data_IF_127228897718
#
_entry.id   IF_127228897718
#
_cell.length_a   1.000
_cell.length_b   1.000
_cell.length_c   1.000
_cell.angle_alpha   90.00
_cell.angle_beta   90.00
_cell.angle_gamma   90.00
#
_symmetry.space_group_name_H-M   'P 1'
#
loop_
_entity.id
_entity.type
_entity.pdbx_description
1 polymer ?
#
# COMPACT_ATOMS: atom_id res chain seq x y z
N UNK A 1 11.47 -13.17 34.04
CA UNK A 1 12.02 -12.21 32.40
C UNK A 1 10.58 -12.63 32.03
N UNK A 2 9.58 -11.53 32.15
CA UNK A 2 8.97 -12.12 30.81
C UNK A 2 8.93 -11.98 29.34
N UNK A 3 9.00 -12.93 29.35
CA UNK A 3 8.78 -12.83 27.29
C UNK A 3 8.12 -12.20 26.38
N UNK A 4 7.89 -11.57 25.76
CA UNK A 4 6.94 -11.39 25.14
C UNK A 4 6.48 -12.26 24.30
N UNK A 5 5.08 -12.86 24.07
CA UNK A 5 4.90 -13.31 23.18
C UNK A 5 4.72 -13.48 21.43
N UNK A 6 5.40 -13.75 20.97
CA UNK A 6 5.46 -13.62 19.31
C UNK A 6 4.19 -13.03 18.44
N UNK A 7 3.24 -13.28 19.03
CA UNK A 7 1.79 -12.70 18.54
C UNK A 7 1.54 -11.66 19.54
N UNK A 8 1.60 -11.39 20.37
CA UNK A 8 1.69 -10.01 20.62
C UNK A 8 2.80 -8.94 20.26
N UNK A 9 3.94 -9.60 19.55
CA UNK A 9 5.15 -8.80 18.91
C UNK A 9 4.64 -8.58 17.93
N UNK A 10 3.81 -9.62 17.07
CA UNK A 10 2.83 -9.45 15.64
C UNK A 10 1.84 -8.37 15.52
N UNK A 11 1.26 -8.15 16.94
CA UNK A 11 -0.09 -7.49 17.29
C UNK A 11 0.88 -5.86 17.28
N UNK A 12 1.54 -5.77 18.20
CA UNK A 12 1.99 -4.57 18.46
C UNK A 12 3.30 -4.21 17.18
N UNK A 13 3.86 -4.56 16.27
CA UNK A 13 4.20 -4.52 15.06
C UNK A 13 3.21 -3.82 14.14
N UNK A 14 2.44 -4.37 13.55
CA UNK A 14 1.52 -4.21 12.57
C UNK A 14 0.60 -3.04 13.65
N UNK A 15 0.47 -3.04 14.46
CA UNK A 15 -0.46 -1.54 14.80
C UNK A 15 0.63 -0.72 15.18
N UNK A 16 1.79 -0.41 15.18
CA UNK A 16 2.89 0.35 14.76
C UNK A 16 2.69 0.91 13.33
N UNK A 17 2.92 -0.08 12.46
CA UNK A 17 2.85 0.02 10.97
C UNK A 17 1.57 0.39 10.24
N UNK A 18 0.86 0.40 10.68
CA UNK A 18 -0.73 0.83 10.11
C UNK A 18 -1.16 2.39 10.76
N UNK A 19 -0.68 2.18 12.28
CA UNK A 19 -0.73 3.69 12.86
C UNK A 19 0.08 4.88 11.55
N UNK A 20 1.00 4.43 11.30
CA UNK A 20 1.98 5.41 10.39
C UNK A 20 2.03 5.08 9.20
N UNK A 21 1.96 4.15 8.28
CA UNK A 21 0.69 4.59 7.17
C UNK A 21 -0.08 4.82 6.88
N UNK A 22 -1.31 4.54 7.39
CA UNK A 22 -2.73 4.93 7.49
C UNK A 22 -2.51 6.78 7.80
N UNK A 23 -1.61 7.23 9.10
CA UNK A 23 -1.42 8.50 9.36
C UNK A 23 -0.96 8.70 8.57
N UNK A 24 0.39 8.88 7.37
CA UNK A 24 0.83 9.40 6.43
C UNK A 24 -0.06 9.62 5.39
N UNK A 25 -0.90 8.86 5.39
CA UNK A 25 -2.25 8.75 3.90
C UNK A 25 -3.23 10.20 4.56
N UNK A 26 -3.86 9.85 5.78
CA UNK A 26 -4.67 10.57 6.25
C UNK A 26 -3.33 12.22 6.48
N UNK A 27 -2.20 12.48 7.01
CA UNK A 27 -1.42 13.91 6.71
C UNK A 27 -1.73 14.23 5.49
N UNK A 28 -1.16 13.63 3.99
CA UNK A 28 -1.74 13.85 2.45
C UNK A 28 -2.71 13.96 2.03
N UNK A 29 -4.14 13.61 2.04
CA UNK A 29 -5.32 13.45 1.76
C UNK A 29 -6.34 14.43 2.58
N UNK A 30 -6.52 14.15 3.40
CA UNK A 30 -7.44 14.65 4.67
C UNK A 30 -7.21 16.62 4.44
N UNK A 31 -8.05 16.98 4.09
CA UNK A 31 -8.51 18.52 4.12
C UNK A 31 -8.01 19.41 5.41
N UNK A 32 -7.28 20.38 5.67
CA UNK A 32 -6.61 21.53 6.54
C UNK A 32 -5.69 20.68 7.19
N UNK A 33 -5.17 19.25 6.99
CA UNK A 33 -3.69 18.72 7.16
C UNK A 33 -2.80 19.57 7.07
N UNK A 34 -1.20 19.65 7.69
CA UNK A 34 -0.43 20.43 7.32
C UNK A 34 0.09 19.59 6.03
N UNK A 35 0.28 18.66 5.75
CA UNK A 35 0.59 18.22 4.47
C UNK A 35 -0.50 17.53 3.81
N UNK A 36 -1.46 18.38 3.42
CA UNK A 36 -2.43 18.04 2.12
C UNK A 36 -1.98 18.95 1.10
N UNK A 37 -2.17 17.50 -0.05
CA UNK A 37 -1.64 18.15 -0.93
C UNK A 37 -0.66 17.61 -1.57
N UNK A 38 0.27 17.27 -0.65
CA UNK A 38 1.41 16.68 -1.00
C UNK A 38 1.51 15.39 -1.73
N UNK A 39 2.60 14.71 -2.58
CA UNK A 39 2.25 13.84 -3.50
C UNK A 39 2.79 12.24 -2.92
N UNK A 40 2.44 11.53 -4.04
CA UNK A 40 2.64 10.09 -4.28
C UNK A 40 3.74 9.50 -3.11
N UNK A 41 4.96 10.07 -3.43
CA UNK A 41 6.40 9.35 -2.95
C UNK A 41 6.12 10.03 -1.48
N UNK A 42 5.84 11.16 -0.71
CA UNK A 42 5.57 10.96 0.47
C UNK A 42 5.16 9.54 0.93
N UNK A 43 3.53 9.66 0.63
CA UNK A 43 2.80 8.19 1.03
C UNK A 43 3.57 6.94 0.94
N UNK A 44 4.81 6.63 0.11
CA UNK A 44 5.57 5.28 -0.46
C UNK A 44 6.29 5.47 0.61
N UNK A 45 7.12 6.28 0.66
CA UNK A 45 8.35 6.78 1.94
C UNK A 45 7.83 6.21 3.19
N UNK A 46 6.74 7.33 3.33
CA UNK A 46 5.83 6.86 4.79
C UNK A 46 5.49 5.52 5.16
N UNK A 47 5.02 4.67 4.26
CA UNK A 47 4.76 3.49 4.25
C UNK A 47 6.16 2.41 4.36
N UNK A 48 7.37 2.49 4.23
CA UNK A 48 8.50 2.02 4.07
C UNK A 48 8.84 2.23 5.33
N UNK A 49 9.54 3.43 6.17
CA UNK A 49 9.32 3.71 7.47
C UNK A 49 8.20 3.18 8.26
N UNK A 50 7.16 3.03 8.54
CA UNK A 50 6.18 2.41 9.05
C UNK A 50 6.09 0.91 8.97
N UNK A 51 7.15 0.10 8.11
CA UNK A 51 7.00 -1.41 8.12
C UNK A 51 8.76 -1.32 8.95
N UNK A 52 9.12 -0.29 8.59
CA UNK A 52 11.17 -0.54 9.25
C UNK A 52 10.62 -0.34 10.92
N UNK A 53 10.00 0.77 11.23
CA UNK A 53 9.61 0.39 12.69
C UNK A 53 8.82 -0.25 12.96
N UNK A 54 7.86 -0.64 12.55
CA UNK A 54 6.81 -2.45 12.95
C UNK A 54 7.93 -3.38 12.91
N UNK A 55 8.74 -4.04 11.96
CA UNK A 55 9.45 -4.18 12.00
C UNK A 55 10.55 -4.37 12.94
N UNK A 56 11.39 -3.34 13.48
CA UNK A 56 12.10 -3.16 14.49
C UNK A 56 11.56 -3.37 15.80
N UNK A 57 9.88 -3.24 16.21
CA UNK A 57 9.00 -3.00 17.51
C UNK A 57 9.32 -4.88 17.76
N UNK A 58 9.24 -5.89 16.73
CA UNK A 58 8.50 -7.07 16.73
C UNK A 58 9.82 -8.11 16.25
N UNK A 59 10.58 -7.80 15.21
CA UNK A 59 11.97 -8.61 14.71
C UNK A 59 12.19 -9.86 16.08
N UNK A 60 12.92 -9.31 17.18
CA UNK A 60 13.73 -9.97 18.28
C UNK A 60 12.61 -10.98 18.33
N UNK A 61 11.33 -11.12 18.44
CA UNK A 61 10.01 -12.29 19.35
C UNK A 61 9.33 -12.53 18.54
N UNK A 62 9.19 -12.28 16.86
CA UNK A 62 8.49 -12.63 16.25
C UNK A 62 8.65 -13.23 14.64
N UNK A 63 9.80 -12.60 14.44
CA UNK A 63 10.71 -12.61 13.03
C UNK A 63 10.48 -11.26 12.28
N UNK A 64 8.89 -10.18 12.90
CA UNK A 64 8.61 -9.30 12.48
C UNK A 64 8.05 -9.17 10.38
N UNK A 65 7.13 -10.52 10.92
CA UNK A 65 6.13 -11.00 10.03
C UNK A 65 5.00 -9.71 9.52
N UNK A 66 4.66 -9.43 10.24
CA UNK A 66 3.20 -8.05 9.88
C UNK A 66 2.36 -8.40 8.85
N UNK A 67 2.70 -9.29 8.16
CA UNK A 67 1.78 -9.33 6.98
C UNK A 67 1.91 -10.70 7.03
N UNK A 68 0.45 -11.22 6.43
CA UNK A 68 -0.68 -12.47 6.42
C UNK A 68 0.61 -13.20 5.12
N UNK A 69 0.12 -12.82 3.81
CA UNK A 69 1.40 -13.18 3.09
C UNK A 69 3.14 -13.18 3.08
N UNK A 70 3.63 -12.37 4.17
CA UNK A 70 5.11 -13.04 4.56
C UNK A 70 5.17 -14.15 5.47
N UNK A 71 4.22 -14.43 6.35
CA UNK A 71 3.66 -15.01 6.91
C UNK A 71 4.09 -16.52 6.14
N UNK A 72 2.56 -16.97 5.34
CA UNK A 72 2.84 -17.64 4.40
C UNK A 72 3.36 -18.37 3.30
N UNK A 73 4.38 -17.10 2.71
CA UNK A 73 5.37 -17.38 1.61
C UNK A 73 6.83 -17.83 2.90
N UNK A 74 6.88 -17.44 3.78
CA UNK A 74 8.39 -17.95 4.89
C UNK A 74 7.92 -19.47 5.24
N UNK A 75 6.71 -19.85 5.16
CA UNK A 75 6.17 -21.13 5.85
C UNK A 75 6.09 -22.05 4.66
N UNK A 76 5.67 -21.60 3.01
CA UNK A 76 6.27 -22.28 1.84
C UNK A 76 7.35 -22.53 1.45
N UNK A 77 8.26 -21.53 2.13
CA UNK A 77 10.17 -21.75 1.92
C UNK A 77 10.46 -23.06 3.06
N UNK A 78 10.15 -22.99 4.24
CA UNK A 78 10.07 -23.65 5.06
C UNK A 78 11.42 -23.32 6.50
N UNK A 79 10.91 -21.89 6.72
CA UNK A 79 11.51 -21.18 7.55
C UNK A 79 10.93 -20.88 8.67
N UNK A 80 9.31 -20.86 8.63
CA UNK A 80 8.20 -20.61 9.63
C UNK A 80 7.16 -21.83 9.62
N UNK A 81 6.54 -22.66 10.89
CA UNK A 81 6.09 -23.35 10.86
C UNK A 81 4.35 -23.22 10.61
N UNK A 82 3.55 -23.83 9.71
CA UNK A 82 2.31 -24.20 9.00
C UNK A 82 1.24 -23.12 10.18
N UNK A 83 1.52 -24.30 11.08
CA UNK A 83 0.78 -24.10 12.32
C UNK A 83 0.44 -22.77 13.24
N UNK A 84 1.62 -22.01 12.94
CA UNK A 84 1.98 -20.29 13.93
C UNK A 84 0.69 -19.53 12.51
N UNK A 85 1.21 -19.98 11.51
CA UNK A 85 0.43 -18.82 10.72
C UNK A 85 -0.97 -17.98 10.78
N UNK A 86 -2.12 -19.33 11.44
CA UNK A 86 -3.57 -18.58 11.98
C UNK A 86 -3.07 -17.78 13.27
N UNK A 87 -2.53 -18.01 14.25
CA UNK A 87 -2.17 -16.79 15.37
C UNK A 87 -1.63 -16.00 14.28
N UNK A 88 -0.51 -15.76 14.09
CA UNK A 88 0.10 -14.39 12.97
C UNK A 88 -0.81 -13.32 12.39
N UNK A 89 -1.29 -14.48 11.45
CA UNK A 89 -2.92 -13.77 10.90
C UNK A 89 -4.02 -12.88 11.88
N UNK A 90 -4.33 -13.33 12.65
CA UNK A 90 -5.62 -12.92 13.94
C UNK A 90 -4.49 -11.81 14.38
N UNK A 91 -3.43 -11.40 14.76
CA UNK A 91 -2.32 -10.87 15.48
C UNK A 91 -2.42 -9.64 14.72
N UNK A 92 -1.96 -9.81 13.38
CA UNK A 92 -1.65 -9.15 12.83
C UNK A 92 -3.14 -7.85 11.89
N UNK A 93 -4.33 -8.94 11.78
CA UNK A 93 -5.05 -8.15 11.46
C UNK A 93 -5.79 -7.01 12.97
N UNK A 94 -5.93 -7.55 14.04
CA UNK A 94 -6.17 -6.71 15.62
C UNK A 94 -5.25 -6.09 15.70
N UNK A 95 -4.05 -6.18 15.42
CA UNK A 95 -3.22 -4.56 15.14
C UNK A 95 -3.41 -3.66 14.21
N UNK A 96 -3.74 -4.06 12.92
CA UNK A 96 -3.83 -3.08 11.73
C UNK A 96 -4.95 -2.49 12.14
N UNK A 97 -5.96 -3.39 12.82
CA UNK A 97 -7.21 -2.67 13.31
C UNK A 97 -6.81 -1.11 14.23
N UNK A 98 -6.22 -1.72 15.19
CA UNK A 98 -5.88 -0.86 16.53
C UNK A 98 -5.33 0.40 15.79
N UNK A 99 -4.18 0.17 15.27
CA UNK A 99 -3.40 1.38 14.37
C UNK A 99 -4.32 2.37 13.23
N UNK A 100 -5.23 1.73 12.73
CA UNK A 100 -6.27 2.70 11.96
C UNK A 100 -7.11 3.02 12.85
N UNK A 101 -7.59 2.26 13.84
CA UNK A 101 -8.57 3.39 15.08
C UNK A 101 -7.65 4.43 15.49
N UNK A 102 -6.40 4.54 15.97
CA UNK A 102 -5.68 5.32 16.55
C UNK A 102 -5.25 6.80 15.54
N UNK A 103 -5.49 6.00 14.48
CA UNK A 103 -5.15 6.94 13.26
C UNK A 103 -6.94 8.27 12.84
N UNK A 104 -7.70 7.37 12.91
CA UNK A 104 -9.27 7.91 13.15
C UNK A 104 -9.53 8.96 14.33
N UNK A 105 -8.38 8.79 15.75
CA UNK A 105 -8.87 9.36 17.03
C UNK A 105 -7.98 10.62 16.56
N UNK A 106 -7.25 10.69 16.22
CA UNK A 106 -5.82 11.53 15.79
C UNK A 106 -6.24 13.12 14.80
N UNK A 107 -6.91 12.17 13.84
CA UNK A 107 -7.94 13.10 12.42
C UNK A 107 -9.22 13.80 12.67
N UNK A 108 -9.73 13.25 13.76
CA UNK A 108 -11.15 13.38 14.02
C UNK A 108 -11.59 14.71 13.07
N UNK A 109 -11.18 15.77 13.36
CA UNK A 109 -11.89 17.60 12.93
C UNK A 109 -11.52 17.21 11.49
N UNK A 110 -10.91 16.63 10.64
CA UNK A 110 -10.50 16.21 9.65
C UNK A 110 -11.56 15.47 9.02
N UNK A 111 -12.08 14.39 9.39
CA UNK A 111 -12.87 13.99 8.54
C UNK A 111 -14.06 14.52 8.09
N UNK A 112 -14.72 15.67 9.00
CA UNK A 112 -15.65 16.40 8.58
C UNK A 112 -15.40 17.70 7.85
N UNK A 113 -14.04 18.31 7.35
CA UNK A 113 -13.87 19.04 6.75
C UNK A 113 -13.36 18.57 5.29
N UNK A 114 -13.53 16.99 5.15
CA UNK A 114 -13.23 15.80 3.74
C UNK A 114 -14.29 15.56 3.35
N UNK A 115 -14.59 15.83 1.96
CA UNK A 115 -16.07 15.66 1.00
C UNK A 115 -16.12 13.64 0.85
N UNK A 116 -14.89 13.90 0.06
CA UNK A 116 -14.21 12.85 -0.77
C UNK A 116 -14.66 11.82 -0.23
N UNK A 117 -15.53 10.58 -0.14
CA UNK A 117 -15.46 9.55 0.13
C UNK A 117 -14.49 8.50 -0.46
N UNK A 118 -13.77 8.10 -1.41
CA UNK A 118 -12.97 7.31 -2.09
C UNK A 118 -11.57 7.81 -1.24
N UNK A 119 -11.05 9.01 -1.12
CA UNK A 119 -10.25 9.60 0.14
C UNK A 119 -10.15 9.22 1.45
N UNK A 120 -11.35 9.22 2.29
CA UNK A 120 -11.69 8.38 3.71
C UNK A 120 -11.09 7.30 3.82
N UNK A 121 -12.18 6.61 2.51
CA UNK A 121 -11.61 4.75 2.67
C UNK A 121 -10.17 4.55 2.40
N UNK A 122 -9.50 5.50 1.08
CA UNK A 122 -7.96 5.21 0.64
C UNK A 122 -7.00 5.17 2.14
N UNK A 123 -7.38 6.11 3.13
CA UNK A 123 -6.68 6.00 4.46
C UNK A 123 -6.58 4.57 4.74
N UNK A 124 -7.70 4.17 5.04
CA UNK A 124 -8.02 2.90 5.87
C UNK A 124 -7.56 1.26 4.30
N UNK A 125 -8.40 1.22 3.55
CA UNK A 125 -7.98 0.45 2.59
C UNK A 125 -7.66 0.56 1.30
N UNK A 126 -6.95 0.17 0.74
CA UNK A 126 -6.70 0.41 -0.67
C UNK A 126 -7.69 0.53 -2.25
N UNK A 127 -7.77 1.76 -3.03
CA UNK A 127 -8.76 1.80 -3.23
C UNK A 127 -8.05 2.04 -5.10
N UNK A 128 -8.10 1.17 -5.84
CA UNK A 128 -7.88 1.00 -7.19
C UNK A 128 -8.07 2.34 -8.05
N UNK A 129 -6.89 2.92 -8.94
CA UNK A 129 -7.46 4.28 -9.64
C UNK A 129 -8.10 4.06 -10.88
N UNK A 130 -7.93 2.47 -11.55
CA UNK A 130 -9.02 2.19 -12.26
C UNK A 130 -9.69 1.11 -12.15
N UNK A 131 -10.60 0.44 -11.99
CA UNK A 131 -11.52 -0.48 -11.12
C UNK A 131 -11.03 -1.80 -13.03
N UNK A 132 -10.41 -2.59 -12.50
CA UNK A 132 -9.90 -4.14 -12.88
C UNK A 132 -9.86 -5.43 -12.63
N UNK A 133 -10.69 -6.05 -12.06
CA UNK A 133 -10.14 -7.15 -11.33
C UNK A 133 -8.98 -7.79 -11.56
N UNK A 134 -8.73 -8.27 -12.65
CA UNK A 134 -7.96 -8.74 -13.26
C UNK A 134 -6.16 -8.20 -13.15
N UNK A 135 -6.66 -7.18 -13.68
CA UNK A 135 -5.15 -6.27 -13.84
C UNK A 135 -4.46 -5.78 -12.48
N UNK A 136 -5.70 -5.45 -11.23
CA UNK A 136 -5.29 -4.85 -10.18
C UNK A 136 -4.95 -6.40 -8.81
N UNK A 137 -5.44 -7.50 -9.16
CA UNK A 137 -5.02 -9.03 -8.68
C UNK A 137 -3.63 -9.35 -9.01
N UNK A 138 -3.51 -8.99 -10.60
CA UNK A 138 -2.12 -9.48 -11.12
C UNK A 138 -0.98 -8.26 -10.20
N UNK A 139 -1.38 -6.83 -10.45
CA UNK A 139 -0.74 -6.03 -9.50
C UNK A 139 -0.26 -6.72 -8.16
N UNK A 140 -0.86 -6.50 -7.39
CA UNK A 140 -1.20 -6.95 -6.24
C UNK A 140 -0.09 -8.46 -6.00
N UNK A 141 -0.42 -9.29 -7.07
CA UNK A 141 0.44 -10.91 -6.90
C UNK A 141 2.29 -10.15 -7.27
N UNK A 142 2.20 -9.61 -8.14
CA UNK A 142 3.48 -9.49 -8.41
C UNK A 142 4.47 -8.44 -7.72
N UNK A 143 3.84 -7.61 -7.08
CA UNK A 143 4.23 -7.25 -6.02
C UNK A 143 4.44 -7.22 -4.93
N UNK A 144 3.63 -8.57 -4.51
CA UNK A 144 3.75 -9.26 -2.92
C UNK A 144 4.67 -10.18 -3.27
N UNK A 145 4.94 -10.92 -4.91
CA UNK A 145 5.99 -12.21 -5.17
C UNK A 145 7.23 -11.20 -4.72
N UNK A 146 7.41 -9.98 -5.08
CA UNK A 146 8.52 -9.11 -4.89
C UNK A 146 8.84 -9.24 -3.69
N UNK A 147 8.34 -8.57 -2.99
CA UNK A 147 8.00 -8.01 -1.51
C UNK A 147 8.89 -9.31 -0.83
N UNK A 148 8.21 -10.92 -1.15
CA UNK A 148 8.49 -11.83 0.04
C UNK A 148 9.71 -12.48 -0.65
N UNK A 149 10.24 -12.59 -1.92
CA UNK A 149 11.22 -13.06 -2.78
C UNK A 149 12.65 -12.04 -2.20
N UNK A 150 12.30 -10.98 -2.23
CA UNK A 150 13.52 -9.83 -1.68
C UNK A 150 13.65 -9.91 -0.33
N UNK A 151 12.44 -10.21 1.12
CA UNK A 151 13.01 -10.14 2.03
C UNK A 151 13.68 -11.57 2.03
N UNK A 152 13.01 -12.70 1.72
CA UNK A 152 14.06 -14.48 1.75
C UNK A 152 15.15 -13.55 1.21
N UNK A 153 15.23 -13.38 0.35
CA UNK A 153 17.22 -13.10 -0.34
C UNK A 153 17.66 -11.95 0.45
N UNK A 154 17.06 -10.75 1.15
CA UNK A 154 17.89 -10.29 1.79
C UNK A 154 18.62 -10.65 3.59
N UNK A 155 16.89 -11.74 3.82
CA UNK A 155 17.95 -12.69 5.04
C UNK A 155 18.83 -13.45 4.57
N UNK A 156 19.31 -14.19 3.75
CA UNK A 156 20.06 -14.86 3.12
C UNK A 156 21.51 -14.04 2.76
N UNK A 157 21.72 -12.98 2.58
CA UNK A 157 22.92 -12.35 2.26
C UNK A 157 23.16 -11.75 3.20
N UNK A 158 22.51 -11.07 4.27
CA UNK A 158 22.87 -10.73 5.90
C UNK A 158 23.07 -12.03 6.95
N UNK A 159 23.41 -12.89 6.20
CA UNK A 159 24.62 -13.79 7.21
C UNK A 159 25.64 -13.00 8.05
N UNK A 160 26.12 -12.85 9.24
CA UNK A 160 27.11 -12.25 9.67
C UNK A 160 28.28 -13.58 9.36
N UNK A 161 28.79 -12.99 8.26
CA UNK A 161 30.31 -13.40 7.96
C UNK A 161 31.30 -13.43 9.58
N UNK A 162 31.83 -14.54 10.14
CA UNK A 162 32.94 -15.04 11.32
C UNK A 162 33.75 -14.50 10.14
N UNK A 163 34.62 -13.21 9.78
CA UNK A 163 35.83 -13.38 9.59
C UNK A 163 37.05 -12.99 10.53
N UNK A 164 37.50 -13.38 10.69
CA UNK A 164 39.00 -13.29 12.15
C UNK A 164 38.73 -12.83 13.39
N UNK A 165 37.34 -13.68 13.89
CA UNK A 165 37.72 -14.00 15.55
C UNK A 165 37.42 -12.87 16.55
N UNK A 166 37.03 -11.80 15.48
CA UNK A 166 35.72 -10.48 16.85
C UNK A 166 34.33 -10.74 16.17
N UNK A 167 34.03 -11.30 16.95
CA UNK A 167 32.72 -11.55 16.97
C UNK A 167 31.99 -9.82 17.26
N UNK A 168 31.85 -9.30 15.96
CA UNK A 168 31.21 -7.94 15.80
C UNK A 168 29.68 -8.26 15.71
N UNK A 169 29.54 -8.25 17.31
CA UNK A 169 28.65 -9.23 18.03
C UNK A 169 27.27 -8.11 17.95
N UNK A 170 27.59 -6.36 17.69
CA UNK A 170 26.84 -5.95 17.30
C UNK A 170 25.71 -6.34 16.16
N UNK A 171 24.36 -6.85 15.81
CA UNK A 171 23.63 -7.41 15.39
C UNK A 171 23.28 -6.45 14.14
N UNK A 172 24.37 -6.02 13.29
CA UNK A 172 24.26 -5.16 12.17
C UNK A 172 23.09 -5.26 10.96
N UNK A 173 23.42 -6.97 11.89
CA UNK A 173 21.48 -7.46 10.59
C UNK A 173 20.84 -7.10 11.44
N UNK A 174 20.58 -6.91 12.79
CA UNK A 174 18.83 -6.85 13.06
C UNK A 174 18.37 -5.14 13.08
N UNK A 175 19.81 -4.28 12.40
CA UNK A 175 19.70 -2.66 12.29
C UNK A 175 19.08 -2.68 10.23
N UNK A 176 20.06 -3.26 9.91
CA UNK A 176 20.09 -3.53 8.56
C UNK A 176 19.14 -3.95 7.79
N UNK A 177 18.46 -4.89 8.32
CA UNK A 177 17.11 -6.17 7.93
C UNK A 177 16.40 -5.40 7.57
N UNK A 178 15.29 -4.53 8.95
CA UNK A 178 14.12 -4.06 8.99
C UNK A 178 14.50 -2.82 7.99
N UNK A 179 15.68 -2.02 7.57
CA UNK A 179 15.56 -0.81 6.96
C UNK A 179 15.54 -1.17 5.52
N UNK A 180 15.85 -2.47 5.21
CA UNK A 180 16.36 -2.88 3.69
C UNK A 180 14.79 -3.56 3.51
N UNK A 181 14.35 -3.87 3.93
CA UNK A 181 12.61 -4.23 4.07
C UNK A 181 11.83 -2.73 4.28
N UNK A 182 12.14 -2.32 4.52
CA UNK A 182 11.20 -0.74 4.63
C UNK A 182 11.61 0.00 3.03
N UNK A 183 12.58 -0.17 2.96
CA UNK A 183 13.28 0.25 1.39
C UNK A 183 12.52 -0.41 0.38
N UNK A 184 12.36 -1.56 0.47
CA UNK A 184 12.15 -2.72 -1.01
C UNK A 184 10.45 -2.18 -0.65
N UNK A 185 9.66 -2.21 0.45
CA UNK A 185 8.35 -1.63 0.50
C UNK A 185 8.40 -0.22 -0.67
N UNK A 186 9.24 0.82 -0.08
CA UNK A 186 9.13 2.28 -0.78
C UNK A 186 9.33 2.28 -1.96
N UNK A 187 10.17 1.10 -2.21
CA UNK A 187 10.56 1.40 -3.90
C UNK A 187 9.42 0.22 -4.71
N UNK A 188 8.76 -0.75 -4.27
CA UNK A 188 7.53 -1.24 -4.82
C UNK A 188 6.23 -0.80 -4.89
N UNK A 189 6.37 0.30 -3.81
CA UNK A 189 4.91 1.21 -3.90
C UNK A 189 5.43 2.26 -4.88
N UNK A 190 6.49 3.08 -4.87
CA UNK A 190 7.09 4.01 -6.00
C UNK A 190 6.96 3.53 -7.06
N UNK A 191 7.32 2.42 -7.53
CA UNK A 191 7.42 1.85 -9.17
C UNK A 191 6.26 1.23 -9.61
N UNK A 192 5.30 0.37 -8.56
CA UNK A 192 4.28 -0.09 -8.96
C UNK A 192 2.88 -0.22 -8.36
N UNK A 193 3.07 1.11 -7.24
CA UNK A 193 1.64 1.27 -6.21
C UNK A 193 0.96 1.91 -6.76
N UNK A 194 1.24 2.52 -8.15
CA UNK A 194 -0.22 3.63 -8.72
C UNK A 194 -1.24 2.74 -9.38
N UNK A 195 -1.36 1.96 -9.45
CA UNK A 195 -2.67 0.75 -9.91
C UNK A 195 -3.70 0.76 -9.09
N UNK A 196 -2.88 0.32 -7.50
CA UNK A 196 -3.93 -0.26 -6.82
C UNK A 196 -3.87 0.46 -5.82
N UNK A 197 -2.55 1.72 -5.24
CA UNK A 197 -2.76 1.80 -3.66
C UNK A 197 -1.52 0.84 -2.84
N UNK A 198 -1.06 -0.44 -3.78
CA UNK A 198 -0.41 -1.75 -3.69
C UNK A 198 -0.86 -1.95 -1.56
N UNK A 199 -1.60 -3.23 -1.19
CA UNK A 199 -1.77 -3.40 -0.11
C UNK A 199 -1.09 -4.15 0.19
N UNK A 200 -0.14 -5.22 -0.98
CA UNK A 200 1.06 -5.60 -0.61
C UNK A 200 0.98 -6.91 0.87
N UNK A 201 -0.48 -6.68 1.63
CA UNK A 201 -0.43 -7.18 3.22
C UNK A 201 -2.08 -7.29 2.88
N UNK A 202 -2.58 -8.32 3.36
CA UNK A 202 -3.69 -8.89 3.61
C UNK A 202 -4.28 -7.84 4.70
N UNK A 203 -3.45 -8.27 6.13
CA UNK A 203 -3.74 -7.86 7.16
C UNK A 203 -3.71 -5.88 6.74
N UNK A 204 -2.87 -5.18 6.59
CA UNK A 204 -2.37 -3.56 6.43
C UNK A 204 -4.23 -3.29 5.43
N UNK A 205 -4.62 -3.96 4.82
CA UNK A 205 -5.76 -3.56 3.84
C UNK A 205 -7.14 -4.23 4.77
N UNK A 206 -7.31 -5.46 5.33
CA UNK A 206 -8.43 -5.37 6.07
C UNK A 206 -8.95 -5.34 7.11
N UNK A 207 -7.64 -5.25 8.42
CA UNK A 207 -7.79 -4.95 9.03
C UNK A 207 -8.40 -3.43 9.30
N UNK A 208 -7.63 -2.53 9.03
CA UNK A 208 -8.21 -0.69 8.68
C UNK A 208 -9.31 -1.08 7.65
N UNK A 209 -9.73 -2.05 6.95
CA UNK A 209 -10.95 -1.45 6.22
C UNK A 209 -11.93 -2.16 7.03
N UNK A 210 -12.36 -2.78 7.93
CA UNK A 210 -13.45 -3.08 8.93
C UNK A 210 -13.33 -2.27 9.67
N UNK A 211 -12.09 -1.20 9.87
CA UNK A 211 -12.43 -0.21 10.86
C UNK A 211 -12.84 0.81 10.30
N UNK A 212 -12.92 0.77 8.81
CA UNK A 212 -13.38 1.97 7.98
C UNK A 212 -15.25 1.70 8.12
N UNK A 213 -15.73 0.23 8.36
CA UNK A 213 -16.62 0.26 8.39
C UNK A 213 -17.28 0.46 9.65
N UNK A 214 -16.71 -0.04 10.66
CA UNK A 214 -17.41 0.54 12.09
C UNK A 214 -17.09 1.70 12.66
N UNK A 215 -15.96 2.23 12.19
CA UNK A 215 -16.13 4.05 12.67
C UNK A 215 -17.00 4.79 12.29
N UNK A 216 -17.43 5.69 13.22
CA UNK A 216 -18.45 6.79 12.88
C UNK A 216 -17.62 7.77 12.07
N UNK A 217 -17.58 7.58 10.84
CA UNK A 217 -16.69 8.49 10.04
C UNK A 217 -17.98 9.11 9.34
N UNK A 218 -17.63 10.75 9.84
CA UNK A 218 -18.81 11.50 9.00
C UNK A 218 -19.04 11.39 7.58
N UNK A 219 -20.02 10.81 6.78
CA UNK A 219 -19.95 11.17 5.21
C UNK A 219 -19.13 10.06 4.81
N UNK A 220 -18.73 8.85 5.19
CA UNK A 220 -17.86 8.00 4.81
C UNK A 220 -17.94 6.99 3.76
N UNK A 221 -18.85 7.16 3.15
CA UNK A 221 -19.30 6.03 2.17
C UNK A 221 -19.37 4.80 2.12
N UNK A 222 -19.47 4.03 1.38
CA UNK A 222 -19.34 2.51 1.49
C UNK A 222 -17.34 1.93 1.40
N UNK A 223 -17.76 0.97 2.34
CA UNK A 223 -16.18 0.38 2.34
C UNK A 223 -15.46 -0.79 0.87
N UNK A 224 -16.25 -0.32 0.28
CA UNK A 224 -16.00 -1.43 -0.82
C UNK A 224 -15.34 -2.78 -0.93
N UNK A 225 -16.29 -3.62 -0.04
CA UNK A 225 -16.57 -5.45 0.42
C UNK A 225 -16.21 -5.49 -1.23
N UNK A 226 -17.25 -5.47 -1.66
CA UNK A 226 -16.68 -6.44 -3.02
C UNK A 226 -15.60 -6.42 -4.11
N UNK A 227 -14.76 -5.34 -3.18
CA UNK A 227 -13.27 -4.85 -4.26
C UNK A 227 -12.18 -5.39 -2.89
N UNK A 228 -12.44 -5.67 -1.69
CA UNK A 228 -11.50 -6.34 -0.62
C UNK A 228 -10.82 -7.29 -1.00
N UNK A 229 -11.59 -8.90 -1.43
CA UNK A 229 -11.18 -9.56 -1.78
C UNK A 229 -9.87 -9.62 -2.89
N UNK A 230 -9.28 -8.17 -3.19
CA UNK A 230 -8.15 -8.21 -4.50
C UNK A 230 -7.09 -8.27 -3.35
N UNK A 231 -7.31 -7.00 -2.73
CA UNK A 231 -5.74 -7.20 -1.65
C UNK A 231 -5.64 -7.86 -0.60
N UNK A 232 -6.63 -8.93 -0.34
CA UNK A 232 -6.43 -10.51 -0.01
C UNK A 232 -5.64 -11.02 -0.60
N UNK A 233 -6.81 -11.26 -1.72
CA UNK A 233 -6.54 -13.01 -2.40
C UNK A 233 -4.68 -12.53 -3.67
N UNK A 234 -4.79 -11.56 -3.57
CA UNK A 234 -3.36 -11.03 -5.07
C UNK A 234 -2.21 -11.14 -3.99
N UNK A 235 -2.31 -10.59 -2.51
CA UNK A 235 -0.91 -10.43 -1.73
C UNK A 235 -0.27 -12.37 -1.20
N UNK A 236 -1.85 -12.80 -1.21
CA UNK A 236 -1.67 -14.13 -0.54
C UNK A 236 -0.93 -15.11 -1.47
N UNK A 237 -1.36 -14.95 -3.13
CA UNK A 237 -0.78 -15.84 -3.90
C UNK A 237 0.14 -15.28 -4.17
N UNK A 238 0.29 -14.38 -4.67
CA UNK A 238 2.09 -13.80 -4.74
C UNK A 238 3.24 -13.67 -3.58
N UNK A 239 2.84 -13.47 -2.32
CA UNK A 239 3.72 -13.87 -1.61
C UNK A 239 4.32 -15.56 -1.14
N UNK A 240 2.86 -16.39 -1.14
CA UNK A 240 2.98 -17.80 -1.19
C UNK A 240 3.53 -18.27 -2.19
N UNK A 241 3.82 -18.02 -3.35
CA UNK A 241 4.32 -18.25 -5.10
C UNK A 241 5.86 -17.52 -4.56
N UNK A 242 6.20 -16.47 -4.00
CA UNK A 242 7.72 -15.70 -3.68
C UNK A 242 8.46 -17.04 -3.06
N UNK A 243 7.69 -17.52 -2.15
CA UNK A 243 8.50 -18.25 -0.83
C UNK A 243 8.68 -19.21 -1.69
N UNK A 244 7.52 -19.81 -2.01
CA UNK A 244 8.04 -21.45 -2.81
C UNK A 244 8.72 -21.53 -3.91
N UNK A 245 9.09 -20.59 -4.74
CA UNK A 245 9.65 -19.91 -5.98
C UNK A 245 11.21 -19.92 -5.40
N UNK A 246 11.45 -19.02 -3.93
CA UNK A 246 12.87 -18.90 -3.50
C UNK A 246 13.24 -20.06 -3.64
N UNK A 247 12.47 -20.93 -2.90
CA UNK A 247 13.14 -22.41 -2.50
C UNK A 247 14.08 -23.09 -4.05
N UNK A 248 13.16 -22.83 -5.31
CA UNK A 248 14.09 -23.29 -6.30
C UNK A 248 15.24 -22.68 -6.59
N UNK A 249 15.10 -21.10 -6.27
CA UNK A 249 15.88 -20.32 -6.93
C UNK A 249 17.26 -20.68 -5.98
N UNK A 250 17.21 -20.86 -4.62
CA UNK A 250 17.96 -20.34 -3.92
C UNK A 250 18.77 -21.85 -3.72
N UNK A 251 18.15 -23.02 -3.34
CA UNK A 251 18.27 -24.57 -3.09
C UNK A 251 18.54 -25.03 -4.09
N UNK A 252 17.76 -24.66 -5.44
CA UNK A 252 17.67 -25.62 -6.39
C UNK A 252 16.56 -27.04 -6.28
N UNK A 253 15.88 -26.82 -5.28
CA UNK A 253 14.92 -27.58 -4.46
C UNK A 253 13.59 -26.98 -5.34
N UNK A 254 12.66 -28.49 -5.38
CA UNK A 254 11.84 -28.29 -6.40
C UNK A 254 10.70 -28.40 -5.21
N UNK A 255 9.72 -27.73 -4.62
CA UNK A 255 8.73 -28.12 -3.47
C UNK A 255 7.61 -28.21 -3.92
N UNK A 256 6.46 -29.13 -3.46
CA UNK A 256 5.31 -29.49 -3.57
C UNK A 256 4.14 -28.03 -3.60
N UNK A 257 5.14 -27.18 -2.95
CA UNK A 257 4.13 -25.61 -2.70
C UNK A 257 4.02 -25.07 -3.55
N UNK A 258 5.18 -25.25 -4.60
CA UNK A 258 5.57 -24.66 -5.55
C UNK A 258 4.43 -24.92 -6.56
N UNK A 259 3.83 -26.19 -6.82
CA UNK A 259 2.95 -26.08 -7.82
C UNK A 259 1.43 -25.75 -6.99
N UNK A 260 1.33 -25.75 -5.53
CA UNK A 260 0.07 -25.57 -5.18
C UNK A 260 0.27 -24.03 -5.07
N UNK A 261 1.40 -23.10 -4.70
CA UNK A 261 1.21 -21.84 -4.93
C UNK A 261 0.65 -21.47 -6.82
N UNK A 262 1.54 -21.58 -7.45
CA UNK A 262 0.85 -21.31 -9.10
C UNK A 262 -0.19 -22.15 -9.45
N UNK A 263 -0.92 -23.23 -8.73
CA UNK A 263 -2.34 -23.37 -8.80
C UNK A 263 -3.00 -22.24 -8.45
N UNK A 264 -3.08 -22.35 -6.66
CA UNK A 264 -3.86 -20.79 -6.38
C UNK A 264 -3.88 -19.52 -6.87
N UNK A 265 -2.53 -18.97 -7.77
CA UNK A 265 -2.36 -18.21 -8.29
C UNK A 265 -2.96 -18.01 -9.25
N UNK A 266 -2.95 -19.11 -10.61
CA UNK A 266 -4.04 -19.49 -11.92
C UNK A 266 -5.64 -19.25 -10.88
N UNK A 267 -6.21 -20.07 -9.89
CA UNK A 267 -7.21 -19.57 -9.98
C UNK A 267 -8.21 -18.34 -9.65
N UNK A 268 -6.76 -17.29 -8.59
CA UNK A 268 -7.14 -16.26 -8.42
C UNK A 268 -7.08 -15.21 -9.83
N UNK A 269 -6.49 -15.65 -10.61
CA UNK A 269 -6.30 -15.16 -12.17
C UNK A 269 -7.86 -15.50 -12.75
N UNK A 270 -7.67 -15.93 -13.02
CA UNK A 270 -8.84 -17.12 -13.49
C UNK A 270 -10.42 -16.44 -13.08
N UNK A 271 -10.49 -16.56 -11.26
CA UNK A 271 -11.90 -15.94 -10.74
C UNK A 271 -11.49 -14.20 -11.15
N UNK A 272 -10.36 -13.77 -11.09
CA UNK A 272 -10.42 -12.27 -11.32
C UNK A 272 -10.94 -11.68 -12.52
N UNK A 273 -10.68 -12.61 -13.69
CA UNK A 273 -10.80 -12.48 -14.72
C UNK A 273 -12.30 -13.01 -15.29
N UNK A 274 -13.03 -13.79 -14.66
CA UNK A 274 -14.44 -14.08 -14.64
C UNK A 274 -14.98 -12.85 -13.62
N UNK A 275 -14.70 -12.72 -12.72
CA UNK A 275 -15.42 -11.59 -12.08
C UNK A 275 -15.16 -9.65 -12.65
N UNK A 276 -14.38 -9.70 -13.57
CA UNK A 276 -14.32 -8.21 -14.46
C UNK A 276 -15.11 -8.36 -15.01
N UNK A 277 -15.82 -9.46 -16.28
CA UNK A 277 -16.86 -9.71 -16.81
C UNK A 277 -17.76 -9.81 -16.39
N UNK A 278 -18.44 -10.25 -15.17
CA UNK A 278 -19.53 -10.70 -14.99
C UNK A 278 -20.33 -9.74 -13.54
N UNK A 279 -19.52 -9.42 -13.01
CA UNK A 279 -19.46 -8.28 -11.48
C UNK A 279 -19.02 -7.17 -11.65
N UNK A 280 -18.44 -7.03 -12.71
CA UNK A 280 -18.10 -5.23 -12.73
C UNK A 280 -19.02 -5.08 -13.79
N UNK A 281 -19.83 -3.80 -13.46
CA UNK A 281 -20.32 -3.32 -14.79
C UNK A 281 -19.90 -1.35 -14.20
N UNK A 282 -19.33 -0.85 -15.14
CA UNK A 282 -18.40 0.28 -15.50
C UNK A 282 -20.18 1.22 -14.95
N UNK A 283 -19.96 1.87 -14.42
CA UNK A 283 -21.13 3.14 -14.45
C UNK A 283 -21.15 3.73 -15.63
N UNK A 284 -22.25 4.04 -16.04
CA UNK A 284 -21.91 4.30 -16.99
C UNK A 284 -21.66 6.14 -17.52
N UNK A 285 -21.63 6.82 -16.27
CA UNK A 285 -20.71 8.08 -16.17
C UNK A 285 -19.08 8.19 -15.75
N UNK A 286 -18.35 7.16 -15.85
CA UNK A 286 -17.27 6.90 -16.23
C UNK A 286 -16.64 7.02 -17.47
N UNK A 287 -17.00 7.84 -18.53
CA UNK A 287 -16.32 8.31 -19.32
C UNK A 287 -15.16 8.72 -18.79
N UNK A 288 -14.01 8.36 -19.10
CA UNK A 288 -12.69 8.73 -18.73
C UNK A 288 -12.96 10.48 -18.93
N UNK A 289 -12.26 10.81 -17.81
CA UNK A 289 -12.03 12.75 -18.26
C UNK A 289 -10.90 12.55 -18.78
N UNK A 290 -11.13 13.50 -19.82
CA UNK A 290 -10.10 13.80 -20.81
C UNK A 290 -8.81 14.03 -19.52
N UNK A 291 -7.76 13.41 -20.06
CA UNK A 291 -6.37 13.41 -19.03
C UNK A 291 -6.47 14.87 -18.69
N UNK A 292 -7.42 15.86 -17.85
CA UNK A 292 -6.52 17.15 -17.02
C UNK A 292 -5.72 17.06 -17.02
N UNK A 293 -4.40 17.59 -17.88
CA UNK A 293 -2.82 17.71 -17.72
C UNK A 293 -2.64 18.01 -15.93
N UNK A 294 -2.18 16.98 -15.27
CA UNK A 294 -1.59 17.20 -13.77
C UNK A 294 -0.69 18.02 -13.64
N UNK A 295 -0.03 18.35 -15.27
CA UNK A 295 1.28 19.10 -14.49
C UNK A 295 0.68 20.45 -14.66
N UNK A 296 -0.47 20.71 -15.26
CA UNK A 296 -1.14 22.21 -15.37
C UNK A 296 -1.69 22.58 -14.18
N UNK A 297 -2.39 21.37 -13.60
CA UNK A 297 -2.98 21.83 -12.14
C UNK A 297 -1.42 21.72 -11.04
N UNK A 298 -0.60 21.11 -10.99
CA UNK A 298 0.78 21.30 -10.57
C UNK A 298 1.64 22.71 -10.91
N UNK A 299 1.49 23.37 -11.75
CA UNK A 299 2.39 24.68 -11.85
C UNK A 299 0.79 25.77 -11.40
N UNK A 300 -0.50 25.28 -11.38
CA UNK A 300 -1.26 26.24 -11.15
C UNK A 300 -1.36 25.82 -9.27
N UNK A 301 -0.69 25.09 -8.75
CA UNK A 301 -0.58 24.76 -7.14
C UNK A 301 0.51 25.73 -6.87
N UNK A 302 1.34 25.66 -7.49
CA UNK A 302 2.74 26.13 -7.68
C UNK A 302 2.75 27.66 -7.46
N UNK A 303 2.12 28.26 -7.94
CA UNK A 303 1.44 29.52 -8.56
C UNK A 303 1.15 29.83 -7.31
N UNK A 304 0.29 29.27 -6.22
CA UNK A 304 -0.22 29.62 -4.88
C UNK A 304 0.26 29.71 -3.55
N UNK A 305 1.55 28.73 -3.57
CA UNK A 305 2.22 28.91 -2.40
C UNK A 305 3.00 30.52 -2.97
N UNK A 306 2.74 31.37 -1.85
CA UNK A 306 3.13 32.90 -1.34
C UNK A 306 4.04 32.07 -0.11
N UNK A 307 5.70 32.04 -0.36
CA UNK A 307 6.53 32.11 1.01
C UNK A 307 6.32 33.12 1.72
N UNK A 308 5.58 33.50 3.11
CA UNK A 308 5.73 34.98 3.83
C UNK A 308 6.91 35.75 3.62
N UNK A 309 7.12 36.43 2.51
CA UNK A 309 8.47 37.30 2.03
C UNK A 309 8.02 37.76 0.37
N UNK A 310 7.21 39.00 0.56
CA UNK A 310 7.77 39.56 -0.64
C UNK A 310 7.74 39.10 -1.94
N UNK A 311 6.96 38.86 -2.86
CA UNK A 311 6.91 38.64 -4.03
C UNK A 311 5.21 39.29 -4.57
N UNK A 312 5.55 40.18 -5.60
CA UNK A 312 4.11 40.33 -6.35
C UNK A 312 3.63 39.58 -6.43
N UNK A 313 1.74 40.16 -6.21
CA UNK A 313 0.70 39.24 -6.30
C UNK A 313 0.58 39.60 -7.91
N UNK A 314 0.55 38.80 -9.00
CA UNK A 314 0.02 38.78 -10.42
C UNK A 314 -1.36 38.91 -10.14
N UNK A 315 -2.27 40.16 -10.50
CA UNK A 315 -3.66 40.15 -10.34
C UNK A 315 -4.58 39.38 -11.31
N UNK A 316 -5.21 38.52 -11.37
CA UNK A 316 -6.52 37.94 -12.27
C UNK A 316 -6.53 38.47 -13.60
N UNK A 317 -6.20 39.73 -14.01
CA UNK A 317 -6.42 40.15 -15.31
C UNK A 317 -5.33 40.04 -16.52
N UNK A 318 -4.19 39.34 -15.91
CA UNK A 318 -3.09 39.45 -16.88
C UNK A 318 -3.48 37.88 -17.71
N UNK A 319 -4.14 36.82 -17.36
CA UNK A 319 -4.49 35.83 -18.28
C UNK A 319 -5.19 35.95 -19.22
N UNK A 320 -5.97 36.58 -19.19
CA UNK A 320 -7.17 36.60 -20.12
C UNK A 320 -6.49 37.48 -21.81
N UNK A 321 -5.32 37.55 -21.82
CA UNK A 321 -5.10 38.08 -22.87
C UNK A 321 -3.98 36.87 -24.26
N UNK A 322 -4.83 35.99 -24.30
CA UNK A 322 -4.57 35.18 -25.56
C UNK A 322 -5.57 33.97 -26.00
N UNK A 323 -6.59 33.98 -26.48
CA UNK A 323 -7.59 33.93 -27.03
C UNK A 323 -8.43 34.21 -27.91
N UNK A 324 -7.55 33.80 -29.01
CA UNK A 324 -7.62 34.56 -30.86
C UNK A 324 -9.00 33.86 -31.09
N UNK A 325 -9.83 35.21 -30.93
CA UNK A 325 -11.35 34.36 -31.87
C UNK A 325 -11.08 34.40 -33.26
N UNK A 326 -11.06 33.20 -33.77
CA UNK A 326 -11.48 32.75 -35.37
C UNK A 326 -12.70 33.40 -35.81
N UNK A 327 -13.02 33.95 -36.29
CA UNK A 327 -14.56 34.58 -36.54
C UNK A 327 -14.38 34.11 -37.68
N UNK A 328 -15.20 32.88 -38.21
CA UNK A 328 -15.57 32.57 -39.20
C UNK A 328 -16.51 33.29 -40.06
N UNK A 329 -15.93 34.26 -40.66
CA UNK A 329 -17.33 34.35 -42.26
C UNK A 329 -17.81 33.85 -42.26
N UNK A 330 -19.17 33.20 -42.33
CA UNK A 330 -20.24 32.75 -43.14
C UNK A 330 -20.38 33.98 -44.52
N UNK A 331 -19.80 33.59 -45.51
CA UNK A 331 -20.22 34.27 -46.82
C UNK A 331 -21.62 34.09 -47.55
N UNK A 332 -22.86 34.39 -46.83
CA UNK A 332 -23.86 34.39 -47.09
C UNK A 332 -23.91 34.99 -49.33
N UNK A 333 -24.01 33.48 -49.94
CA UNK A 333 -24.33 34.11 -51.52
C UNK A 333 -25.69 34.44 -51.68
N UNK A 334 -25.83 36.06 -51.98
CA UNK A 334 -27.47 36.13 -52.25
C UNK A 334 -27.75 35.88 -54.33
N UNK A 335 -28.38 35.80 -54.56
CA UNK A 335 -29.24 35.61 -55.87
C UNK A 335 -28.96 34.07 -56.72
#
# INVERSE_FOLDING_TARGET
MYTISPYLAEFLGTLIMCTIGCGVIANVELRRSKGHGDNFFTIAFGWGFAVTFGVYASHAYSGGHLNPAVSIGLAAYGEFPWEKVPGYIIAQVLGAMVGAGLVYLNYLPHWKATADKKIKLGIFGTVPAIHNYFTNALSEMIGTFMLVFSALYTGVNFKPSISGGVELSLNLNDVLKPLAFGFMVTVLVIGLGGQTGYALNPARDFGPRLMHALLPIHDKGSSRWFYAWVPICGPIAGGFMGGAFFKLYYEGQVSPWLFVSSALALVVLLFAWWANSHLYRAPSSEVIPEFEDTHATAAARAATYTPTGSMPILLPEEVKGNRSTRVVNRVTKGD
#
